data_IF_315395573115
#
_entry.id   IF_315395573115
#
_cell.length_a   1.000
_cell.length_b   1.000
_cell.length_c   1.000
_cell.angle_alpha   90.00
_cell.angle_beta   90.00
_cell.angle_gamma   90.00
#
_symmetry.space_group_name_H-M   'P 1'
#
loop_
_entity.id
_entity.type
_entity.pdbx_description
1 polymer ?
#
# COMPACT_ATOMS: atom_id res chain seq x y z
N UNK A 1 8.46 9.47 63.24
CA UNK A 1 7.42 8.80 61.76
C UNK A 1 7.39 7.70 61.45
N UNK A 2 6.41 6.42 61.68
CA UNK A 2 5.90 5.18 62.00
C UNK A 2 6.43 4.54 60.84
N UNK A 3 7.00 3.69 61.27
CA UNK A 3 7.98 2.96 60.89
C UNK A 3 7.02 1.69 59.87
N UNK A 4 6.18 1.42 60.79
CA UNK A 4 4.35 0.81 60.13
C UNK A 4 3.70 1.31 59.40
N UNK A 5 3.47 2.65 59.64
CA UNK A 5 2.75 3.26 58.33
C UNK A 5 3.71 3.46 56.85
N UNK A 6 5.03 3.79 56.69
CA UNK A 6 5.89 3.25 55.59
C UNK A 6 5.34 1.87 54.89
N UNK A 7 5.63 1.23 55.96
CA UNK A 7 5.36 -0.69 55.18
C UNK A 7 3.96 -0.50 54.66
N UNK A 8 2.81 -0.14 55.25
CA UNK A 8 1.63 -0.28 54.76
C UNK A 8 1.68 0.27 53.22
N UNK A 9 2.23 1.60 53.29
CA UNK A 9 2.33 2.49 52.09
C UNK A 9 2.90 1.78 51.06
N UNK A 10 4.02 1.36 51.46
CA UNK A 10 5.15 0.64 50.03
C UNK A 10 4.59 -0.67 49.93
N UNK A 11 3.59 -1.46 50.46
CA UNK A 11 2.88 -2.86 50.17
C UNK A 11 1.29 -2.39 49.25
N UNK A 12 0.36 -1.34 49.64
CA UNK A 12 -0.31 -0.76 48.87
C UNK A 12 0.14 -0.48 47.16
N UNK A 13 1.28 0.53 47.53
CA UNK A 13 1.62 0.96 46.37
C UNK A 13 2.36 -0.24 45.16
N UNK A 14 2.85 -1.31 45.94
CA UNK A 14 3.23 -2.25 45.09
C UNK A 14 2.36 -3.32 44.62
N UNK A 15 1.04 -3.34 44.91
CA UNK A 15 -0.07 -3.83 45.05
C UNK A 15 -0.90 -3.18 44.00
N UNK A 16 -0.96 -1.76 43.83
CA UNK A 16 -1.41 -1.03 42.99
C UNK A 16 -0.67 -1.05 41.88
N UNK A 17 0.71 -0.91 42.07
CA UNK A 17 1.86 -1.42 40.27
C UNK A 17 1.84 -2.42 39.68
N UNK A 18 0.94 -3.76 40.36
CA UNK A 18 1.37 -4.81 39.94
C UNK A 18 0.11 -5.35 39.17
N UNK A 19 -1.32 -4.88 40.00
CA UNK A 19 -2.24 -4.53 38.62
C UNK A 19 -2.68 -3.47 37.90
N UNK A 20 -1.82 -2.14 37.87
CA UNK A 20 -1.95 -1.51 36.86
C UNK A 20 -0.64 -2.00 35.44
N UNK A 21 0.17 -2.83 35.83
CA UNK A 21 0.97 -3.52 34.84
C UNK A 21 0.38 -5.10 34.45
N UNK A 22 -0.49 -5.71 35.25
CA UNK A 22 -0.94 -6.76 34.82
C UNK A 22 -2.28 -6.26 34.03
N UNK A 23 -2.80 -4.85 33.63
CA UNK A 23 -3.65 -4.46 33.15
C UNK A 23 -3.54 -4.02 31.56
N UNK A 24 -1.84 -3.31 31.82
CA UNK A 24 -1.47 -2.53 30.57
C UNK A 24 -0.93 -3.84 29.68
N UNK A 25 -0.07 -5.04 30.46
CA UNK A 25 0.39 -6.26 30.11
C UNK A 25 -1.11 -6.95 29.11
N UNK A 26 -1.94 -7.18 29.71
CA UNK A 26 -3.50 -8.14 29.52
C UNK A 26 -4.32 -7.32 28.08
N UNK A 27 -3.98 -5.53 28.02
CA UNK A 27 -4.42 -5.13 26.96
C UNK A 27 -3.56 -5.31 25.97
N UNK A 28 -1.91 -5.71 25.79
CA UNK A 28 -1.03 -5.99 25.01
C UNK A 28 -1.78 -7.02 23.93
N UNK A 29 -1.68 -8.08 25.26
CA UNK A 29 -1.76 -9.75 24.91
C UNK A 29 -3.42 -10.06 24.62
N UNK A 30 -4.47 -9.01 25.15
CA UNK A 30 -5.97 -8.85 24.36
C UNK A 30 -5.59 -8.26 22.67
N UNK A 31 -4.69 -7.92 21.81
CA UNK A 31 -4.32 -7.41 20.66
C UNK A 31 -5.94 -7.42 20.04
N UNK A 32 -5.76 -6.43 19.00
CA UNK A 32 -6.88 -6.02 18.08
C UNK A 32 -7.73 -7.24 17.69
N UNK A 33 -8.55 -8.22 17.72
CA UNK A 33 -8.92 -9.42 17.75
C UNK A 33 -9.35 -8.90 15.54
N UNK A 34 -8.52 -9.84 14.81
CA UNK A 34 -8.30 -9.53 13.45
C UNK A 34 -10.23 -10.26 13.21
N UNK A 35 -10.39 -9.40 13.10
CA UNK A 35 -12.31 -9.23 12.94
C UNK A 35 -11.95 -9.37 11.52
N UNK A 36 -13.30 -10.31 11.27
CA UNK A 36 -13.45 -10.48 9.33
C UNK A 36 -13.43 -9.23 9.01
N UNK A 37 -13.97 -8.08 9.39
CA UNK A 37 -14.67 -7.12 8.99
C UNK A 37 -12.85 -6.53 8.68
N UNK A 38 -11.65 -6.39 9.78
CA UNK A 38 -10.45 -6.07 9.50
C UNK A 38 -9.40 -6.41 8.43
N UNK A 39 -9.83 -8.17 8.29
CA UNK A 39 -9.75 -8.97 7.49
C UNK A 39 -9.95 -8.11 6.07
N UNK A 40 -11.23 -8.10 5.61
CA UNK A 40 -11.90 -7.81 4.36
C UNK A 40 -11.38 -6.24 4.22
N UNK A 41 -11.22 -5.12 5.03
CA UNK A 41 -10.31 -4.19 5.10
C UNK A 41 -9.27 -4.21 4.43
N UNK A 42 -8.51 -4.99 4.95
CA UNK A 42 -6.82 -5.33 4.58
C UNK A 42 -6.94 -5.55 3.46
N UNK A 43 -7.62 -7.05 3.10
CA UNK A 43 -7.78 -7.56 1.20
C UNK A 43 -8.72 -6.20 0.14
N UNK A 44 -9.70 -5.95 0.45
CA UNK A 44 -9.92 -4.96 -0.21
C UNK A 44 -9.16 -3.36 -0.77
N UNK A 45 -7.92 -3.35 0.43
CA UNK A 45 -6.74 -2.05 0.63
C UNK A 45 -5.79 -2.63 -0.64
N UNK A 46 -5.44 -4.35 -0.38
CA UNK A 46 -4.40 -4.43 -1.14
C UNK A 46 -5.19 -5.00 -2.74
N UNK A 47 -6.43 -5.80 -2.91
CA UNK A 47 -7.05 -5.95 -4.28
C UNK A 47 -6.78 -4.42 -4.87
N UNK A 48 -7.64 -3.40 -4.10
CA UNK A 48 -7.58 -2.16 -5.21
C UNK A 48 -5.80 -1.56 -5.43
N UNK A 49 -4.86 -2.04 -4.76
CA UNK A 49 -3.61 -1.79 -5.40
C UNK A 49 -3.03 -2.50 -6.40
N UNK A 50 -3.54 -3.86 -6.56
CA UNK A 50 -3.39 -4.85 -7.62
C UNK A 50 -4.44 -4.40 -8.80
N UNK A 51 -5.54 -3.49 -8.77
CA UNK A 51 -5.99 -2.98 -10.17
C UNK A 51 -5.54 -1.47 -10.22
N UNK A 52 -4.98 -0.97 -9.42
CA UNK A 52 -4.40 0.21 -9.90
C UNK A 52 -2.70 -0.37 -10.85
N UNK A 53 -1.83 -1.44 -10.16
CA UNK A 53 -0.72 -2.00 -10.74
C UNK A 53 -0.78 -2.31 -12.18
N UNK A 54 -2.40 -3.25 -12.35
CA UNK A 54 -2.72 -3.61 -13.36
C UNK A 54 -2.77 -2.51 -14.59
N UNK A 55 -3.21 -1.56 -13.93
CA UNK A 55 -4.08 -0.38 -15.09
C UNK A 55 -2.73 0.58 -15.10
N UNK A 56 -1.54 0.61 -14.51
CA UNK A 56 0.00 1.05 -14.92
C UNK A 56 0.74 -0.10 -15.41
N UNK A 57 0.67 -1.56 -15.76
CA UNK A 57 1.36 -2.18 -16.42
C UNK A 57 0.51 -2.30 -17.74
N UNK A 58 -0.27 -2.65 -18.43
CA UNK A 58 -1.47 -3.17 -18.99
C UNK A 58 -1.67 -1.66 -20.06
N UNK A 59 -2.09 -0.40 -18.72
CA UNK A 59 -2.71 0.46 -19.62
C UNK A 59 -3.94 0.78 -19.83
N UNK A 60 -4.75 -0.64 -19.31
CA UNK A 60 -6.34 -0.41 -19.01
C UNK A 60 -6.78 -0.62 -17.81
N UNK A 61 -7.93 -0.68 -17.03
CA UNK A 61 -8.62 -0.89 -16.11
C UNK A 61 -8.92 -2.43 -16.40
N UNK A 62 -8.60 -3.37 -15.68
CA UNK A 62 -9.65 -4.63 -16.09
C UNK A 62 -10.97 -4.61 -15.91
N UNK A 63 -11.46 -5.29 -16.60
CA UNK A 63 -12.78 -5.14 -17.20
C UNK A 63 -14.08 -5.60 -16.53
N UNK A 64 -13.39 -6.65 -15.29
CA UNK A 64 -13.57 -7.47 -14.31
C UNK A 64 -12.52 -7.69 -13.05
N UNK A 65 -12.81 -8.01 -11.85
CA UNK A 65 -11.66 -8.45 -10.99
C UNK A 65 -11.47 -10.45 -11.12
N UNK A 66 -11.89 -11.12 -12.14
CA UNK A 66 -11.53 -12.05 -12.06
C UNK A 66 -10.28 -12.09 -13.35
N UNK A 67 -10.28 -11.27 -14.68
CA UNK A 67 -9.12 -10.68 -15.43
C UNK A 67 -7.96 -10.64 -14.56
N UNK A 68 -8.01 -10.26 -13.02
CA UNK A 68 -6.56 -10.05 -12.35
C UNK A 68 -6.24 -11.26 -12.34
N UNK A 69 -6.81 -12.47 -12.02
CA UNK A 69 -6.69 -14.26 -11.93
C UNK A 69 -5.89 -14.93 -12.90
N UNK A 70 -6.09 -13.93 -14.37
CA UNK A 70 -5.54 -14.50 -15.67
C UNK A 70 -4.04 -14.81 -15.88
N UNK A 71 -3.99 -16.11 -15.93
CA UNK A 71 -1.96 -16.66 -15.66
C UNK A 71 -1.40 -16.17 -17.23
N UNK A 72 -2.10 -15.76 -18.36
CA UNK A 72 -1.85 -15.72 -19.35
C UNK A 72 -1.42 -13.90 -19.85
N UNK A 73 -1.46 -13.53 -18.79
CA UNK A 73 -1.40 -11.66 -18.73
C UNK A 73 0.35 -11.49 -18.69
N UNK A 74 1.03 -10.16 -19.34
CA UNK A 74 2.13 -10.02 -19.63
C UNK A 74 3.05 -10.52 -18.79
N UNK A 75 2.38 -9.65 -17.41
CA UNK A 75 3.20 -9.80 -15.65
C UNK A 75 2.82 -10.70 -15.08
N UNK A 76 2.03 -11.96 -15.42
CA UNK A 76 1.42 -12.82 -14.65
C UNK A 76 0.22 -12.56 -13.85
N UNK A 77 -0.35 -13.63 -13.20
CA UNK A 77 -1.41 -13.14 -12.33
C UNK A 77 -0.89 -12.36 -11.06
N UNK A 78 -2.16 -10.95 -10.98
CA UNK A 78 -2.04 -10.17 -9.92
C UNK A 78 -2.73 -10.95 -8.64
N UNK A 79 -3.57 -10.87 -8.60
CA UNK A 79 -4.49 -11.91 -7.93
C UNK A 79 -4.84 -13.27 -8.17
N UNK A 80 -5.08 -13.81 -6.94
CA UNK A 80 -5.99 -15.50 -6.95
C UNK A 80 -7.22 -15.38 -6.62
N UNK A 81 -7.85 -16.76 -6.49
CA UNK A 81 -8.78 -16.38 -6.69
C UNK A 81 -10.05 -16.20 -5.36
N UNK A 82 -9.06 -16.67 -4.28
CA UNK A 82 -9.89 -16.28 -2.61
C UNK A 82 -9.00 -14.60 -2.56
N UNK A 83 -8.98 -13.92 -3.73
CA UNK A 83 -8.56 -12.49 -3.48
C UNK A 83 -9.68 -11.92 -3.54
N UNK A 84 -10.96 -12.28 -4.47
CA UNK A 84 -12.18 -11.91 -5.22
C UNK A 84 -12.99 -11.89 -3.82
N UNK A 85 -13.35 -13.00 -3.15
CA UNK A 85 -14.00 -13.40 -2.37
C UNK A 85 -14.10 -12.82 -0.90
N UNK A 86 -14.63 -11.80 -0.33
CA UNK A 86 -14.61 -11.29 1.25
C UNK A 86 -14.38 -12.62 2.19
N UNK A 87 -14.02 -12.58 3.41
CA UNK A 87 -14.46 -13.13 4.25
C UNK A 87 -15.71 -13.80 5.05
N UNK A 88 -16.52 -13.23 4.41
CA UNK A 88 -17.98 -13.96 4.72
C UNK A 88 -18.39 -14.99 3.45
N UNK A 89 -17.59 -14.82 2.26
CA UNK A 89 -17.76 -15.98 1.87
C UNK A 89 -18.61 -15.05 -0.03
N UNK A 90 -18.60 -14.08 -0.26
CA UNK A 90 -19.23 -13.11 -0.88
C UNK A 90 -18.08 -12.51 -1.75
N UNK A 91 -18.48 -12.50 -2.99
CA UNK A 91 -17.86 -11.42 -4.25
C UNK A 91 -17.59 -10.38 -3.94
N UNK A 92 -16.40 -9.60 -4.00
CA UNK A 92 -15.86 -8.54 -4.66
C UNK A 92 -17.07 -7.56 -5.18
N UNK A 93 -17.66 -6.61 -4.86
CA UNK A 93 -18.01 -5.35 -5.94
C UNK A 93 -17.31 -4.60 -6.67
N UNK A 94 -16.91 -4.64 -8.03
CA UNK A 94 -16.49 -3.91 -8.91
C UNK A 94 -16.70 -3.15 -9.97
N UNK A 95 -16.31 -2.10 -10.71
CA UNK A 95 -17.12 -1.39 -11.63
C UNK A 95 -15.63 -0.49 -11.94
N UNK A 96 -15.21 -0.60 -12.99
CA UNK A 96 -13.96 0.84 -13.84
C UNK A 96 -15.10 1.43 -14.98
N UNK A 97 -13.98 2.41 -15.13
CA UNK A 97 -14.63 3.54 -15.84
C UNK A 97 -13.32 4.20 -16.44
N UNK A 98 -12.87 3.63 -17.79
CA UNK A 98 -11.48 4.00 -18.27
C UNK A 98 -11.66 5.34 -19.03
N UNK A 99 -12.50 5.55 -19.34
CA UNK A 99 -13.07 7.32 -19.27
C UNK A 99 -12.41 8.08 -18.24
N UNK A 100 -12.30 7.97 -17.67
CA UNK A 100 -12.01 8.90 -15.99
C UNK A 100 -10.89 8.28 -15.69
N UNK A 101 -10.34 6.65 -15.92
CA UNK A 101 -9.46 5.95 -15.11
C UNK A 101 -9.61 5.66 -13.84
N UNK A 102 -10.75 5.10 -13.50
CA UNK A 102 -11.33 5.19 -11.80
C UNK A 102 -11.90 4.15 -12.04
N UNK A 103 -12.07 3.49 -10.53
CA UNK A 103 -13.14 2.18 -10.43
C UNK A 103 -13.72 2.22 -9.25
N UNK A 104 -14.62 1.67 -9.10
CA UNK A 104 -15.62 1.40 -7.42
C UNK A 104 -14.60 -0.05 -7.10
N UNK A 105 -14.46 -0.03 -5.72
CA UNK A 105 -14.25 -1.48 -5.13
C UNK A 105 -14.74 -1.21 -3.63
N UNK A 106 -15.55 -2.46 -3.32
CA UNK A 106 -16.30 -2.36 -2.04
C UNK A 106 -16.68 -3.88 -1.44
N UNK A 107 -16.97 -4.14 -0.34
CA UNK A 107 -17.54 -5.40 0.30
C UNK A 107 -18.81 -4.53 0.84
N UNK A 108 -20.31 -4.81 1.24
CA UNK A 108 -21.07 -4.81 1.90
C UNK A 108 -21.38 -5.16 3.35
N UNK A 109 -20.18 -6.01 4.07
CA UNK A 109 -20.08 -6.08 5.03
C UNK A 109 -20.72 -7.83 5.35
N UNK A 110 -21.07 -8.36 6.60
CA UNK A 110 -21.38 -9.75 6.45
C UNK A 110 -23.26 -9.78 6.34
N UNK A 111 -23.74 -8.93 6.63
CA UNK A 111 -25.50 -8.44 5.82
C UNK A 111 -25.65 -8.63 4.97
N UNK A 112 -24.53 -7.82 3.80
CA UNK A 112 -24.25 -8.21 2.71
C UNK A 112 -25.56 -6.73 1.76
N UNK A 113 -25.91 -5.71 2.84
CA UNK A 113 -26.79 -4.41 2.88
C UNK A 113 -26.08 -3.24 2.80
N UNK A 114 -26.06 -2.27 2.14
CA UNK A 114 -25.49 -1.01 2.32
C UNK A 114 -25.54 -0.50 3.35
N UNK A 115 -24.52 -0.05 3.71
CA UNK A 115 -24.63 0.78 5.40
C UNK A 115 -24.20 0.13 6.37
N UNK A 116 -24.83 -0.07 7.78
CA UNK A 116 -24.40 -0.83 8.71
C UNK A 116 -23.21 -0.30 9.71
N UNK A 117 -23.10 -1.44 10.72
CA UNK A 117 -21.97 -1.15 11.52
C UNK A 117 -21.67 -2.37 11.96
N UNK A 118 -20.05 -2.26 12.65
CA UNK A 118 -19.70 -2.89 13.09
C UNK A 118 -19.38 -3.87 12.16
N UNK A 119 -19.21 -5.07 11.82
CA UNK A 119 -19.22 -6.11 10.71
C UNK A 119 -19.77 -6.21 9.71
N UNK A 120 -21.24 -5.23 9.79
CA UNK A 120 -22.00 -5.36 8.54
C UNK A 120 -21.49 -4.04 7.98
N UNK A 121 -20.59 -3.43 9.02
CA UNK A 121 -20.43 -1.93 7.96
C UNK A 121 -19.69 -2.33 6.09
N UNK A 122 -20.01 -1.37 5.80
CA UNK A 122 -19.65 -1.00 4.05
C UNK A 122 -17.94 -0.86 4.20
N UNK A 123 -17.35 -1.52 3.45
CA UNK A 123 -15.99 -1.65 3.38
C UNK A 123 -15.60 -1.54 2.21
N UNK A 124 -14.86 -0.09 2.13
CA UNK A 124 -14.67 0.62 0.51
C UNK A 124 -12.92 0.72 -0.18
N UNK A 125 -12.29 0.47 -0.64
CA UNK A 125 -11.16 1.15 -1.04
C UNK A 125 -11.10 2.64 -1.00
N UNK A 126 -9.87 2.86 -0.67
CA UNK A 126 -9.48 4.55 -0.82
C UNK A 126 -9.54 4.80 -1.92
N UNK A 127 -10.08 6.19 -2.81
CA UNK A 127 -10.07 6.45 -3.83
C UNK A 127 -10.95 6.05 -4.71
N UNK A 128 -12.02 5.01 -4.94
CA UNK A 128 -12.52 4.24 -5.33
C UNK A 128 -13.67 4.84 -5.83
N UNK A 129 -14.42 4.97 -6.94
CA UNK A 129 -16.00 4.93 -7.00
C UNK A 129 -17.13 4.47 -6.19
N UNK A 130 -17.27 3.61 -5.54
CA UNK A 130 -17.70 3.04 -4.32
C UNK A 130 -18.68 3.93 -3.95
N UNK A 131 -20.43 3.40 -3.85
CA UNK A 131 -21.40 4.18 -3.67
C UNK A 131 -21.44 4.10 -2.13
N UNK A 132 -20.74 4.41 -1.43
CA UNK A 132 -21.47 4.59 0.33
C UNK A 132 -22.11 5.96 0.43
N UNK A 133 -22.91 6.32 1.16
CA UNK A 133 -23.87 7.54 1.58
C UNK A 133 -22.81 8.85 1.12
N UNK A 134 -23.91 9.48 0.55
CA UNK A 134 -22.84 10.86 -0.38
C UNK A 134 -22.63 11.79 1.54
N UNK A 135 -22.79 11.48 2.52
CA UNK A 135 -22.57 12.19 3.70
C UNK A 135 -20.91 11.61 4.39
N UNK A 136 -20.75 10.90 4.01
CA UNK A 136 -19.22 9.99 4.67
C UNK A 136 -17.96 10.34 3.38
N UNK A 137 -18.45 10.35 2.23
CA UNK A 137 -17.72 11.27 1.43
C UNK A 137 -17.42 12.49 1.90
N UNK A 138 -18.20 13.64 2.26
CA UNK A 138 -18.15 14.75 1.97
C UNK A 138 -16.79 14.67 3.68
N UNK A 139 -16.70 13.80 4.00
CA UNK A 139 -15.92 14.60 5.42
C UNK A 139 -14.45 14.18 5.50
N UNK A 140 -14.66 12.49 4.58
CA UNK A 140 -13.38 11.90 4.52
C UNK A 140 -12.23 12.20 3.80
N UNK A 141 -12.17 13.03 2.88
CA UNK A 141 -11.43 13.75 2.11
C UNK A 141 -10.52 12.46 1.05
N UNK A 142 -10.76 12.98 -0.05
CA UNK A 142 -9.80 13.01 -0.96
C UNK A 142 -10.57 13.10 -2.62
N UNK A 143 -9.78 14.23 -3.16
CA UNK A 143 -10.64 14.13 -4.40
C UNK A 143 -10.29 13.14 -5.12
N UNK A 144 -10.52 12.94 -6.17
CA UNK A 144 -10.84 12.22 -7.02
C UNK A 144 -9.64 12.26 -8.25
N UNK A 145 -8.49 11.88 -7.66
CA UNK A 145 -7.36 12.13 -8.39
C UNK A 145 -7.05 10.87 -9.21
N UNK A 146 -6.49 11.17 -10.77
CA UNK A 146 -6.70 10.00 -11.62
C UNK A 146 -5.04 9.02 -10.67
N UNK A 147 -5.21 7.58 -11.21
CA UNK A 147 -4.43 7.14 -10.84
C UNK A 147 -3.23 7.26 -11.39
N UNK A 148 -2.02 7.59 -10.25
CA UNK A 148 -0.39 7.87 -10.24
C UNK A 148 0.16 6.66 -10.59
N UNK A 149 0.48 6.64 -11.89
CA UNK A 149 1.51 5.36 -12.37
C UNK A 149 3.08 5.78 -11.47
N UNK A 150 3.54 6.63 -11.23
CA UNK A 150 4.79 7.11 -10.90
C UNK A 150 4.99 6.33 -9.46
N UNK A 151 4.11 5.72 -8.48
CA UNK A 151 4.17 5.29 -7.54
C UNK A 151 4.82 3.15 -7.79
N UNK A 152 3.97 2.97 -8.64
CA UNK A 152 4.20 1.74 -9.86
C UNK A 152 5.12 1.62 -10.04
N UNK A 153 6.30 2.83 -10.77
CA UNK A 153 7.40 3.31 -11.85
C UNK A 153 8.86 2.45 -10.79
N UNK A 154 8.42 2.09 -10.11
CA UNK A 154 9.87 1.56 -9.09
C UNK A 154 10.86 0.64 -10.07
N UNK A 155 11.58 1.19 -11.42
CA UNK A 155 12.73 0.66 -11.54
C UNK A 155 13.43 -0.64 -11.78
N UNK A 156 12.65 -0.96 -13.05
CA UNK A 156 13.90 -1.99 -13.50
C UNK A 156 15.00 -1.30 -14.30
N UNK A 157 15.07 0.04 -14.80
CA UNK A 157 15.95 1.32 -15.01
C UNK A 157 16.22 1.80 -14.71
N UNK A 158 16.76 2.04 -13.47
CA UNK A 158 17.58 2.83 -12.69
C UNK A 158 19.38 1.77 -12.47
N UNK A 159 19.09 0.77 -12.17
CA UNK A 159 20.33 -0.25 -12.33
C UNK A 159 20.69 -0.46 -14.05
N UNK A 160 20.13 -0.26 -14.78
CA UNK A 160 20.31 -0.40 -16.22
C UNK A 160 21.17 1.30 -16.39
N UNK A 161 20.34 2.23 -15.96
CA UNK A 161 20.18 3.80 -16.54
C UNK A 161 22.29 3.82 -15.57
N UNK A 162 22.12 3.83 -14.28
CA UNK A 162 23.47 3.43 -13.57
C UNK A 162 24.79 3.12 -14.36
N UNK A 163 24.50 1.57 -15.02
CA UNK A 163 25.28 0.78 -15.13
C UNK A 163 25.13 1.55 -17.05
N UNK A 164 24.88 1.67 -17.30
CA UNK A 164 24.82 2.92 -18.79
C UNK A 164 25.72 4.17 -19.03
N UNK A 165 25.28 4.68 -17.96
CA UNK A 165 25.62 5.95 -17.20
C UNK A 165 27.52 5.68 -17.11
N UNK A 166 27.58 4.42 -15.86
CA UNK A 166 28.90 4.08 -15.79
C UNK A 166 29.92 3.17 -17.01
N UNK A 167 29.17 2.69 -17.61
CA UNK A 167 29.98 2.45 -19.15
C UNK A 167 29.96 3.72 -19.89
N UNK A 168 29.32 5.02 -19.88
CA UNK A 168 29.56 5.61 -20.91
C UNK A 168 30.63 6.89 -20.24
N UNK A 169 30.61 6.75 -19.18
CA UNK A 169 31.65 7.97 -18.36
C UNK A 169 33.24 6.67 -18.49
N UNK A 170 33.41 5.62 -18.67
CA UNK A 170 34.42 4.97 -18.82
C UNK A 170 35.02 5.06 -20.47
N UNK A 171 33.99 4.73 -21.37
CA UNK A 171 34.21 5.14 -22.69
C UNK A 171 34.86 6.99 -23.41
N UNK A 172 34.81 7.57 -22.20
CA UNK A 172 34.85 8.75 -22.78
C UNK A 172 36.78 8.82 -22.96
N UNK A 173 37.46 9.02 -23.93
CA UNK A 173 38.63 9.20 -24.18
C UNK A 173 39.44 10.23 -23.21
N UNK A 174 40.35 9.25 -22.76
CA UNK A 174 41.14 10.42 -21.92
C UNK A 174 41.64 11.67 -22.68
N UNK A 175 41.93 12.65 -21.71
CA UNK A 175 42.44 14.34 -22.44
C UNK A 175 43.79 13.83 -22.94
N UNK A 176 44.06 14.38 -24.18
CA UNK A 176 45.25 14.45 -24.90
C UNK A 176 46.13 14.72 -24.32
N UNK A 177 47.03 13.99 -23.43
CA UNK A 177 48.30 14.98 -22.85
C UNK A 177 48.92 16.12 -23.79
N UNK A 178 48.92 17.37 -23.83
CA UNK A 178 49.67 17.57 -25.11
C UNK A 178 50.95 17.80 -25.19
N UNK A 179 51.59 17.18 -25.79
CA UNK A 179 53.07 16.68 -26.43
C UNK A 179 53.36 18.46 -26.94
N UNK A 180 53.84 19.16 -25.75
CA UNK A 180 54.54 20.59 -26.28
C UNK A 180 55.95 19.90 -25.74
N UNK A 181 56.47 19.62 -27.18
CA UNK A 181 57.85 19.98 -27.24
C UNK A 181 58.73 19.59 -28.74
N UNK A 182 58.99 20.96 -28.59
CA UNK A 182 60.20 21.50 -29.55
C UNK A 182 59.99 21.51 -31.25
N UNK A 183 59.82 22.30 -31.92
CA UNK A 183 60.16 23.07 -33.30
C UNK A 183 60.29 24.25 -33.78
N UNK A 184 61.44 24.16 -33.11
CA UNK A 184 62.19 25.73 -33.52
C UNK A 184 62.74 25.04 -34.93
N UNK A 185 62.65 25.94 -35.94
CA UNK A 185 63.11 26.37 -36.93
C UNK A 185 64.88 26.38 -37.17
N UNK A 186 65.40 25.80 -38.68
CA UNK A 186 66.58 25.87 -39.23
C UNK A 186 65.88 25.50 -40.59
N UNK A 187 65.96 26.75 -41.83
CA UNK A 187 66.32 26.77 -42.92
C UNK A 187 67.23 27.61 -43.39
N UNK A 188 68.05 27.30 -43.96
CA UNK A 188 69.50 28.31 -44.62
C UNK A 188 70.48 28.06 -43.59
#
# INVERSE_FOLDING_TARGET
MNVRLRKCVVGAAVAVGSVVLILWLLHLLLGPHCTPHARVRAQVAILGEKVRAFRCDVGVLPAALSTLTAGDLPYGRYANEYDLTDSWGRALYYASDDRQGRFALFSLGRDGLPGGRDEDADIVFEGSLAPLDREIWRNRGSPVQAIDCSAYRTTPQQSLMLRQAAAAEAAKPAPRRGDDASGCRRDR
#
